data_IF_509280662507
#
_entry.id   IF_509280662507
#
_cell.length_a   1.000
_cell.length_b   1.000
_cell.length_c   1.000
_cell.angle_alpha   90.00
_cell.angle_beta   90.00
_cell.angle_gamma   90.00
#
_symmetry.space_group_name_H-M   'P 1'
#
loop_
_entity.id
_entity.type
_entity.pdbx_description
1 polymer ?
#
# COMPACT_ATOMS: atom_id res chain seq x y z
N UNK A 1 -7.95 -18.58 -6.53
CA UNK A 1 -7.80 -16.88 -6.49
C UNK A 1 -7.67 -16.62 -8.26
N UNK A 2 -8.28 -15.59 -8.62
CA UNK A 2 -7.96 -14.95 -9.75
C UNK A 2 -6.59 -14.53 -9.78
N UNK A 3 -6.00 -14.49 -10.80
CA UNK A 3 -4.80 -14.22 -10.48
C UNK A 3 -4.47 -12.41 -11.08
N UNK A 4 -4.31 -11.85 -10.01
CA UNK A 4 -4.59 -10.58 -10.25
C UNK A 4 -3.39 -9.86 -11.41
N UNK A 5 -3.93 -9.31 -12.57
CA UNK A 5 -3.17 -9.16 -13.37
C UNK A 5 -2.10 -8.18 -13.01
N UNK A 6 -0.88 -7.97 -13.53
CA UNK A 6 0.23 -6.81 -13.41
C UNK A 6 -0.31 -5.74 -13.33
N UNK A 7 -0.27 -4.57 -12.52
CA UNK A 7 -0.37 -3.19 -13.12
C UNK A 7 0.52 -2.19 -12.35
N UNK A 8 0.75 -1.28 -13.48
CA UNK A 8 1.05 0.07 -13.35
C UNK A 8 0.65 0.76 -12.65
N UNK A 9 -0.33 0.99 -12.26
CA UNK A 9 -1.40 2.03 -11.35
C UNK A 9 -1.00 2.96 -10.48
N UNK A 10 0.03 2.45 -9.77
CA UNK A 10 0.54 2.86 -8.45
C UNK A 10 1.45 4.59 -8.73
N UNK A 11 2.11 4.46 -10.11
CA UNK A 11 2.94 5.24 -10.90
C UNK A 11 2.03 6.49 -10.46
N UNK A 12 0.41 6.40 -10.56
CA UNK A 12 -0.52 7.73 -10.26
C UNK A 12 -1.36 7.62 -9.01
N UNK A 13 -0.69 7.09 -8.03
CA UNK A 13 -1.65 6.56 -6.75
C UNK A 13 -0.69 7.02 -5.73
N UNK A 14 -0.74 7.61 -4.85
CA UNK A 14 -0.29 8.33 -4.14
C UNK A 14 -0.57 7.99 -2.28
N UNK A 15 0.56 7.45 -1.12
CA UNK A 15 -0.04 6.89 0.05
C UNK A 15 -0.77 7.56 0.54
N UNK A 16 -1.76 9.03 0.49
CA UNK A 16 -3.13 9.22 0.58
C UNK A 16 -3.39 8.69 2.08
N UNK A 17 -2.27 9.13 3.03
CA UNK A 17 -2.67 8.21 4.06
C UNK A 17 -3.73 9.48 4.71
N UNK A 18 -3.64 10.87 5.25
CA UNK A 18 -4.77 11.57 5.55
C UNK A 18 -6.03 11.29 4.61
N UNK A 19 -6.19 11.50 3.63
CA UNK A 19 -7.56 10.76 2.43
C UNK A 19 -8.01 9.79 2.79
N UNK A 20 -7.40 8.53 2.94
CA UNK A 20 -7.47 6.79 3.80
C UNK A 20 -8.05 7.33 5.43
N UNK A 21 -7.33 8.13 6.18
CA UNK A 21 -8.25 8.00 7.46
C UNK A 21 -8.81 8.57 7.03
N UNK A 22 -9.34 9.65 6.18
CA UNK A 22 -10.55 10.36 6.02
C UNK A 22 -11.60 9.49 5.68
N UNK A 23 -11.97 8.90 4.90
CA UNK A 23 -12.26 7.89 4.36
C UNK A 23 -12.68 7.14 5.47
N UNK A 24 -11.91 6.48 5.82
CA UNK A 24 -12.94 5.57 6.96
C UNK A 24 -13.41 6.27 8.11
N UNK A 25 -13.18 7.57 8.31
CA UNK A 25 -13.99 8.38 9.10
C UNK A 25 -15.40 8.52 8.88
N UNK A 26 -15.30 8.74 7.36
CA UNK A 26 -16.48 9.10 6.41
C UNK A 26 -17.57 7.72 6.68
N UNK A 27 -16.88 6.63 6.63
CA UNK A 27 -16.97 5.27 6.60
C UNK A 27 -17.86 4.87 8.02
N UNK A 28 -17.00 5.18 9.10
CA UNK A 28 -17.79 4.72 10.18
C UNK A 28 -18.64 5.94 10.60
N UNK A 29 -19.07 7.47 10.13
CA UNK A 29 -20.05 8.23 10.25
C UNK A 29 -21.16 7.73 9.40
N UNK A 30 -20.86 6.06 8.68
CA UNK A 30 -22.65 5.86 8.58
C UNK A 30 -22.45 6.14 6.58
N UNK A 31 -21.32 6.93 6.05
CA UNK A 31 -21.81 7.76 4.41
C UNK A 31 -21.56 6.15 3.97
N UNK A 32 -21.76 6.42 2.96
CA UNK A 32 -21.82 5.30 1.57
C UNK A 32 -21.00 6.00 0.95
N UNK A 33 -20.01 4.93 -0.23
CA UNK A 33 -19.16 5.19 -1.42
C UNK A 33 -19.69 6.20 -2.29
N UNK A 34 -21.37 6.23 -2.72
CA UNK A 34 -21.92 7.30 -3.57
C UNK A 34 -21.92 8.45 -2.98
N UNK A 35 -21.78 8.76 -1.56
CA UNK A 35 -21.75 9.98 -0.94
C UNK A 35 -20.85 10.51 -1.07
N UNK A 36 -19.60 9.62 -0.45
CA UNK A 36 -18.29 9.98 -0.66
C UNK A 36 -17.64 10.76 -2.00
N UNK A 37 -18.18 10.06 -2.88
CA UNK A 37 -17.76 10.60 -4.24
C UNK A 37 -18.42 11.83 -4.41
N UNK A 38 -19.57 11.72 -4.32
CA UNK A 38 -20.64 13.35 -4.43
C UNK A 38 -19.87 14.47 -3.71
N UNK A 39 -19.02 14.07 -2.44
CA UNK A 39 -18.49 14.92 -1.47
C UNK A 39 -17.21 15.78 -2.30
N UNK A 40 -16.66 14.56 -2.94
CA UNK A 40 -15.86 14.70 -3.49
C UNK A 40 -15.82 15.75 -4.66
N UNK A 41 -16.78 15.41 -5.14
CA UNK A 41 -17.13 16.35 -6.98
C UNK A 41 -17.82 17.54 -6.27
N UNK A 42 -18.42 17.73 -5.44
CA UNK A 42 -18.47 19.08 -4.86
C UNK A 42 -18.04 19.93 -4.21
N UNK A 43 -17.75 19.50 -3.11
CA UNK A 43 -16.61 20.33 -1.88
C UNK A 43 -14.57 19.80 -1.63
N UNK A 44 -14.84 18.93 -2.64
CA UNK A 44 -13.24 18.41 -2.81
C UNK A 44 -13.11 17.78 -1.45
N UNK A 45 -13.62 17.01 -0.88
CA UNK A 45 -13.47 16.70 0.55
C UNK A 45 -11.59 16.54 0.50
N UNK A 46 -11.06 15.83 -0.31
CA UNK A 46 -9.91 15.07 -0.52
C UNK A 46 -8.30 16.06 -0.75
N UNK A 47 -8.97 17.14 -0.66
CA UNK A 47 -8.07 18.23 -1.00
C UNK A 47 -7.49 17.83 -2.77
N UNK A 48 -8.04 17.07 -3.16
CA UNK A 48 -7.13 16.91 -4.54
C UNK A 48 -7.09 18.04 -5.53
N UNK A 49 -5.76 18.15 -6.49
CA UNK A 49 -5.39 19.27 -7.01
C UNK A 49 -5.98 19.48 -8.31
N UNK A 50 -6.59 18.45 -8.93
CA UNK A 50 -7.83 18.47 -10.01
C UNK A 50 -9.02 17.87 -9.75
N UNK A 51 -9.99 17.89 -10.76
CA UNK A 51 -11.04 16.69 -10.04
C UNK A 51 -10.69 15.64 -10.96
N UNK A 52 -9.81 14.91 -11.89
CA UNK A 52 -9.40 13.60 -12.19
C UNK A 52 -8.58 13.19 -11.35
N UNK A 53 -8.12 13.71 -10.25
CA UNK A 53 -7.29 13.22 -9.38
C UNK A 53 -8.36 12.80 -8.47
N UNK A 54 -9.18 14.16 -7.91
CA UNK A 54 -10.24 13.27 -7.07
C UNK A 54 -11.37 12.27 -7.27
N UNK A 55 -11.38 11.87 -8.34
CA UNK A 55 -12.15 11.27 -8.91
C UNK A 55 -11.26 9.68 -8.62
N UNK A 56 -10.06 9.72 -9.34
CA UNK A 56 -9.04 8.63 -8.79
C UNK A 56 -9.07 8.45 -7.09
N UNK A 57 -8.30 9.34 -6.42
CA UNK A 57 -8.80 9.26 -5.34
C UNK A 57 -10.06 8.73 -4.53
N UNK A 58 -11.04 9.01 -4.59
CA UNK A 58 -12.54 8.16 -4.22
C UNK A 58 -12.17 6.64 -4.85
N UNK A 59 -11.94 6.38 -6.27
CA UNK A 59 -12.10 5.03 -6.45
C UNK A 59 -10.58 4.45 -5.66
N UNK A 60 -9.11 4.28 -5.17
CA UNK A 60 -8.57 3.69 -4.98
C UNK A 60 -8.90 3.52 -3.13
N UNK A 61 -8.89 4.90 -2.27
CA UNK A 61 -9.39 5.01 -1.42
C UNK A 61 -10.31 3.87 -1.01
N UNK A 62 -11.67 3.98 -1.61
CA UNK A 62 -12.84 3.07 -1.42
C UNK A 62 -12.29 1.53 -1.28
N UNK A 63 -11.38 0.96 -2.78
CA UNK A 63 -11.03 -0.23 -3.01
C UNK A 63 -9.99 -0.34 -1.93
N UNK A 64 -9.70 0.20 -0.96
CA UNK A 64 -8.72 0.08 0.02
C UNK A 64 -9.40 -0.27 1.11
N UNK A 65 -10.39 0.75 1.70
CA UNK A 65 -11.60 0.39 2.55
C UNK A 65 -12.38 -0.72 2.71
N UNK A 66 -12.76 -0.81 1.75
CA UNK A 66 -13.41 -2.03 1.02
C UNK A 66 -13.14 -3.60 1.42
N UNK A 67 -11.56 -3.61 1.51
CA UNK A 67 -10.82 -5.03 1.02
C UNK A 67 -10.51 -5.09 3.14
N UNK A 68 -10.60 -4.29 3.88
CA UNK A 68 -10.36 -4.48 5.01
C UNK A 68 -11.52 -5.18 5.72
N UNK A 69 -10.91 -6.34 7.12
CA UNK A 69 -12.11 -6.75 8.19
C UNK A 69 -12.77 -5.70 8.96
N UNK A 70 -14.13 -5.84 8.74
CA UNK A 70 -14.85 -4.55 9.44
C UNK A 70 -14.38 -4.53 10.63
N UNK A 71 -13.98 -5.52 11.77
CA UNK A 71 -13.02 -5.03 13.13
C UNK A 71 -11.94 -4.31 12.65
N UNK A 72 -11.22 -4.32 11.78
CA UNK A 72 -10.04 -3.19 11.61
C UNK A 72 -10.65 -1.67 11.42
N UNK A 73 -11.59 -2.07 10.33
CA UNK A 73 -12.51 -0.46 10.12
C UNK A 73 -12.72 0.30 10.89
N UNK A 74 -13.61 -0.89 12.11
CA UNK A 74 -13.76 -0.41 12.98
C UNK A 74 -13.61 0.28 14.11
N UNK A 75 -12.16 -0.42 14.52
CA UNK A 75 -11.08 -0.17 15.26
C UNK A 75 -9.72 1.07 14.96
N UNK A 76 -10.22 1.63 13.72
CA UNK A 76 -8.79 2.22 13.02
C UNK A 76 -8.91 3.20 13.40
N UNK A 77 -9.61 4.63 14.38
CA UNK A 77 -8.91 5.03 14.99
C UNK A 77 -8.65 5.32 16.28
N UNK A 78 -8.81 3.65 16.96
CA UNK A 78 -7.83 3.70 18.27
C UNK A 78 -6.71 3.40 17.80
N UNK A 79 -6.15 2.45 16.71
CA UNK A 79 -4.73 2.23 16.75
C UNK A 79 -3.84 3.76 16.87
N UNK A 80 -2.78 3.72 16.81
CA UNK A 80 -1.76 4.64 16.79
C UNK A 80 -1.48 5.09 15.00
N UNK A 81 -0.91 6.25 15.15
CA UNK A 81 -0.60 6.54 13.53
C UNK A 81 0.36 5.42 13.09
N UNK A 82 1.42 5.24 13.53
CA UNK A 82 2.24 3.79 12.89
C UNK A 82 0.96 2.85 12.37
N UNK A 83 0.58 2.40 13.00
CA UNK A 83 0.02 1.10 12.79
C UNK A 83 -1.44 1.54 11.86
N UNK A 84 -2.13 2.99 12.14
CA UNK A 84 -2.54 3.27 10.66
C UNK A 84 -2.08 3.45 9.84
N UNK A 85 -1.45 3.80 9.43
CA UNK A 85 -0.12 4.03 8.54
C UNK A 85 0.24 2.43 7.90
N UNK A 86 0.36 1.26 8.80
CA UNK A 86 0.87 0.00 8.56
C UNK A 86 -0.14 -0.86 7.78
N UNK A 87 -1.46 -0.18 8.28
CA UNK A 87 -3.63 -0.75 8.10
C UNK A 87 -3.27 -0.30 6.53
N UNK A 88 -2.86 1.02 6.20
CA UNK A 88 -2.84 1.35 4.74
C UNK A 88 -1.96 1.19 3.88
N UNK A 89 -0.81 0.71 3.76
CA UNK A 89 0.21 -0.50 3.31
C UNK A 89 -0.01 -1.66 2.88
N UNK A 90 -0.98 -2.69 4.00
CA UNK A 90 -1.85 -3.75 3.76
C UNK A 90 -2.63 -3.15 2.55
N UNK A 91 -3.47 -2.51 2.76
CA UNK A 91 -4.10 -2.54 1.75
C UNK A 91 -3.82 -1.93 0.63
N UNK A 92 -2.72 -1.32 0.05
CA UNK A 92 -2.04 -0.87 -1.22
C UNK A 92 -1.61 -2.40 -1.88
N UNK A 93 -0.88 -3.20 -0.82
CA UNK A 93 -0.35 -4.64 -0.81
C UNK A 93 -1.39 -5.38 -1.87
N UNK A 94 -2.44 -5.54 -0.73
CA UNK A 94 -3.90 -6.72 -1.05
C UNK A 94 -4.03 -5.79 -2.65
N UNK A 95 -4.31 -4.46 -2.95
CA UNK A 95 -5.03 -3.74 -4.73
C UNK A 95 -3.90 -4.11 -5.06
N UNK A 96 -2.54 -4.03 -5.16
CA UNK A 96 -1.76 -4.38 -6.44
C UNK A 96 -0.84 -5.36 -6.14
N UNK A 97 -0.93 -6.38 -7.02
CA UNK A 97 -0.25 -7.49 -6.82
C UNK A 97 1.51 -7.51 -7.26
N UNK A 98 1.88 -6.52 -7.68
CA UNK A 98 3.10 -6.13 -8.22
C UNK A 98 3.93 -5.94 -6.93
N UNK A 99 3.33 -5.08 -6.69
CA UNK A 99 3.81 -4.07 -5.24
C UNK A 99 3.59 -5.20 -4.43
N UNK A 100 2.74 -6.23 -3.87
CA UNK A 100 2.95 -7.35 -2.77
C UNK A 100 3.98 -8.00 -3.48
N UNK A 101 4.21 -8.55 -4.41
CA UNK A 101 5.10 -9.66 -4.71
C UNK A 101 6.53 -8.84 -4.41
N UNK A 102 6.98 -7.19 -4.82
CA UNK A 102 7.67 -6.77 -4.38
C UNK A 102 8.25 -6.73 -2.76
N UNK A 103 7.26 -6.69 -2.00
CA UNK A 103 7.40 -6.68 -0.39
C UNK A 103 7.98 -7.68 -0.30
N UNK A 104 7.17 -8.99 -0.77
CA UNK A 104 7.42 -10.53 -0.55
C UNK A 104 8.50 -11.44 -1.02
N UNK A 105 9.04 -10.36 -1.95
CA UNK A 105 10.01 -11.46 -2.46
C UNK A 105 11.66 -10.46 -2.31
N UNK A 106 11.03 -9.28 -2.31
CA UNK A 106 12.26 -8.18 -1.94
C UNK A 106 12.39 -7.31 -0.92
N UNK A 107 11.63 -7.05 -0.08
CA UNK A 107 11.94 -6.35 1.22
C UNK A 107 11.74 -7.37 2.30
N UNK A 108 11.09 -8.65 2.41
CA UNK A 108 10.81 -9.74 3.68
C UNK A 108 11.81 -9.95 3.38
N UNK A 109 12.96 -10.62 2.09
CA UNK A 109 13.64 -11.22 1.92
C UNK A 109 15.20 -10.95 2.33
N UNK A 110 15.72 -9.39 2.27
CA UNK A 110 16.15 -8.59 2.54
C UNK A 110 16.48 -8.06 3.87
N UNK A 111 14.95 -7.95 4.55
CA UNK A 111 14.71 -7.81 6.03
C UNK A 111 15.24 -9.17 7.01
N UNK A 112 14.84 -10.41 6.45
CA UNK A 112 15.42 -11.97 6.86
C UNK A 112 16.77 -11.78 6.56
N UNK A 113 17.58 -11.07 6.11
CA UNK A 113 18.87 -11.45 5.65
C UNK A 113 19.71 -10.49 6.47
N UNK A 114 18.79 -9.66 6.99
CA UNK A 114 19.39 -8.58 7.48
C UNK A 114 20.12 -7.29 7.48
N UNK A 115 19.90 -6.98 6.20
CA UNK A 115 20.33 -6.08 5.08
C UNK A 115 19.96 -4.71 5.61
N UNK A 116 21.06 -3.44 5.58
CA UNK A 116 20.36 -2.27 6.30
C UNK A 116 19.94 -1.13 5.01
N UNK A 117 20.13 -1.45 4.55
CA UNK A 117 19.26 -0.82 3.00
C UNK A 117 18.78 -1.43 1.72
N UNK A 118 17.49 -0.93 1.71
CA UNK A 118 16.66 -1.58 0.05
C UNK A 118 17.60 -0.24 -1.11
N UNK A 119 18.51 -1.29 -1.15
CA UNK A 119 19.39 -1.19 -2.49
C UNK A 119 18.50 -0.69 -3.92
N UNK A 120 18.93 0.33 -4.93
CA UNK A 120 18.47 0.00 -5.93
C UNK A 120 18.51 -0.66 -7.17
N UNK A 121 19.47 -1.03 -6.56
CA UNK A 121 20.01 -2.41 -7.61
C UNK A 121 19.03 -3.68 -7.53
N UNK A 122 18.35 -4.18 -5.87
CA UNK A 122 17.55 -4.77 -5.84
C UNK A 122 16.20 -4.53 -6.42
N UNK A 123 15.70 -3.29 -6.23
CA UNK A 123 14.74 -2.88 -6.93
C UNK A 123 14.67 -3.45 -8.59
N UNK A 124 15.85 -3.25 -9.16
CA UNK A 124 16.12 -2.82 -10.51
C UNK A 124 15.81 -4.59 -11.31
N UNK A 125 16.60 -5.44 -10.42
CA UNK A 125 16.87 -7.27 -10.48
C UNK A 125 15.31 -8.07 -10.08
N UNK A 126 14.44 -7.31 -9.39
CA UNK A 126 12.97 -7.44 -9.44
C UNK A 126 12.21 -7.08 -10.49
N UNK A 127 12.07 -5.89 -10.90
CA UNK A 127 11.45 -5.50 -12.02
C UNK A 127 11.80 -6.52 -13.61
N UNK A 128 13.20 -6.63 -13.59
CA UNK A 128 13.94 -7.39 -14.54
C UNK A 128 13.54 -9.23 -14.68
N UNK A 129 13.47 -9.65 -13.30
CA UNK A 129 12.77 -10.65 -13.28
C UNK A 129 11.73 -10.87 -13.17
N UNK A 130 10.56 -10.25 -13.01
CA UNK A 130 9.35 -10.36 -13.30
C UNK A 130 8.56 -10.11 -14.76
N UNK A 131 9.79 -9.09 -16.05
CA UNK A 131 9.30 -9.11 -17.20
C UNK A 131 10.07 -10.23 -17.72
N UNK A 132 10.65 -11.15 -17.23
CA UNK A 132 11.09 -12.69 -17.87
C UNK A 132 9.90 -13.26 -17.95
N UNK A 133 8.98 -12.86 -16.60
CA UNK A 133 8.11 -13.98 -16.38
C UNK A 133 6.26 -13.28 -16.63
N UNK A 134 6.73 -12.00 -17.28
CA UNK A 134 5.18 -11.77 -17.65
C UNK A 134 4.96 -10.76 -18.44
N UNK A 135 4.58 -10.97 -19.84
CA UNK A 135 4.48 -10.16 -21.03
C UNK A 135 3.93 -8.83 -20.54
N UNK A 136 3.14 -8.61 -19.50
CA UNK A 136 2.49 -7.28 -19.13
C UNK A 136 3.35 -6.75 -18.25
N UNK A 137 4.42 -6.95 -17.69
CA UNK A 137 5.95 -6.53 -16.94
C UNK A 137 6.66 -5.65 -18.07
N UNK A 138 6.85 -6.67 -18.99
CA UNK A 138 7.66 -6.88 -19.93
C UNK A 138 7.76 -5.30 -21.15
N UNK A 139 6.31 -5.08 -20.97
CA UNK A 139 5.27 -3.69 -21.48
C UNK A 139 5.65 -2.52 -21.25
N UNK A 140 6.12 -2.45 -19.82
CA UNK A 140 6.60 -1.21 -19.09
C UNK A 140 7.55 -0.70 -19.56
N UNK A 141 7.57 0.76 -19.83
CA UNK A 141 8.35 1.36 -20.61
C UNK A 141 9.38 1.98 -18.95
N UNK A 142 10.85 2.26 -19.70
CA UNK A 142 12.31 2.32 -18.39
C UNK A 142 11.46 3.94 -17.60
N UNK A 143 10.76 4.71 -18.32
CA UNK A 143 9.74 5.80 -17.69
C UNK A 143 8.85 5.17 -16.54
N UNK A 144 8.08 4.15 -16.90
CA UNK A 144 7.08 3.34 -16.02
C UNK A 144 7.89 3.06 -14.70
N UNK A 145 8.71 2.22 -15.06
CA UNK A 145 9.51 1.30 -14.14
C UNK A 145 10.38 2.43 -13.26
N UNK A 146 10.85 3.55 -13.40
CA UNK A 146 11.31 4.44 -12.63
C UNK A 146 10.41 5.12 -11.88
N UNK A 147 9.35 5.46 -12.47
CA UNK A 147 8.53 5.70 -11.05
C UNK A 147 7.38 5.05 -10.28
N UNK A 148 7.48 3.52 -10.84
CA UNK A 148 7.40 2.28 -9.64
C UNK A 148 8.12 2.30 -8.77
N UNK A 149 9.37 2.17 -9.15
CA UNK A 149 10.36 2.04 -8.11
C UNK A 149 9.91 3.91 -7.15
N UNK A 150 10.09 4.93 -7.81
CA UNK A 150 9.89 6.08 -6.55
C UNK A 150 8.84 6.01 -5.94
N UNK A 151 7.67 5.21 -6.49
CA UNK A 151 6.21 5.46 -5.72
C UNK A 151 6.50 3.96 -4.48
N UNK A 152 7.53 3.07 -5.02
CA UNK A 152 7.99 2.14 -3.54
C UNK A 152 8.72 2.48 -2.74
N UNK A 153 9.51 3.00 -3.04
CA UNK A 153 10.13 3.48 -1.86
C UNK A 153 9.12 4.68 -1.23
N UNK A 154 8.30 5.97 -1.60
CA UNK A 154 7.37 6.64 -1.11
C UNK A 154 6.69 5.95 0.13
N UNK A 155 6.38 4.77 -0.50
CA UNK A 155 5.40 3.71 0.24
C UNK A 155 5.87 3.62 1.48
N UNK A 156 7.14 2.76 1.47
CA UNK A 156 7.90 2.21 2.72
C UNK A 156 8.33 3.24 3.68
N UNK A 157 8.44 4.50 2.98
CA UNK A 157 8.88 5.69 3.93
C UNK A 157 7.82 6.25 4.83
N UNK A 158 6.74 6.68 3.75
CA UNK A 158 5.66 7.12 4.09
C UNK A 158 4.77 5.89 5.54
N UNK A 159 5.02 4.49 5.37
CA UNK A 159 4.41 3.34 6.42
C UNK A 159 5.74 3.56 7.74
N UNK A 160 6.61 3.93 7.03
CA UNK A 160 8.05 3.76 8.32
C UNK A 160 8.48 2.67 8.19
N UNK A 161 8.22 1.90 7.63
CA UNK A 161 8.99 0.60 7.22
C UNK A 161 10.74 1.00 6.03
N UNK A 162 11.30 2.35 5.89
CA UNK A 162 12.57 3.03 4.92
C UNK A 162 12.33 4.12 6.50
N UNK A 163 13.66 4.22 6.67
CA UNK A 163 13.35 5.78 7.09
C UNK A 163 13.06 7.21 6.03
N UNK A 164 13.20 7.81 7.07
CA UNK A 164 12.95 9.18 6.00
C UNK A 164 13.67 10.17 4.84
N UNK A 165 14.69 10.05 5.37
CA UNK A 165 15.99 10.66 4.91
C UNK A 165 16.73 9.80 3.68
N UNK A 166 16.51 8.16 4.06
CA UNK A 166 17.54 7.39 3.90
C UNK A 166 16.78 6.30 3.25
N UNK A 167 17.76 5.37 2.57
CA UNK A 167 17.08 4.01 2.30
C UNK A 167 17.26 2.80 3.32
N UNK A 168 17.82 3.29 4.23
CA UNK A 168 17.82 2.60 5.34
C UNK A 168 16.86 1.75 5.81
N UNK A 169 16.67 0.47 6.21
CA UNK A 169 15.20 -0.38 7.03
C UNK A 169 15.23 -0.13 8.23
N UNK A 170 14.30 0.61 8.52
CA UNK A 170 13.88 1.17 9.76
C UNK A 170 13.19 0.04 10.67
N UNK A 171 13.48 -0.11 11.99
CA UNK A 171 12.60 -1.01 13.09
C UNK A 171 11.29 -0.78 12.97
N UNK A 172 10.25 -2.09 12.65
CA UNK A 172 9.10 -2.07 12.48
C UNK A 172 8.53 -2.85 13.79
N UNK A 173 7.30 -2.84 14.43
CA UNK A 173 6.52 -3.46 15.14
C UNK A 173 5.12 -3.14 14.56
N UNK A 174 4.12 -4.10 14.75
CA UNK A 174 2.78 -4.32 14.90
C UNK A 174 2.11 -4.13 15.95
N UNK A 175 0.68 -3.88 15.95
CA UNK A 175 -0.36 -3.35 17.20
C UNK A 175 -0.45 -5.01 17.20
N UNK A 176 -0.48 -5.41 18.59
CA UNK A 176 -0.90 -6.97 19.19
C UNK A 176 -2.25 -7.18 18.80
N UNK A 177 -3.16 -6.46 18.67
CA UNK A 177 -4.54 -6.24 17.97
C UNK A 177 -4.43 -6.85 16.25
N UNK A 178 -4.03 -5.63 16.12
CA UNK A 178 -4.03 -5.80 14.80
C UNK A 178 -3.43 -7.07 14.33
N UNK A 179 -2.03 -7.64 14.42
CA UNK A 179 -1.47 -8.81 14.73
C UNK A 179 -2.30 -10.06 14.24
N UNK A 180 -2.76 -10.01 15.72
CA UNK A 180 -4.10 -11.45 16.09
C UNK A 180 -5.43 -11.22 14.62
N UNK A 181 -5.37 -9.98 14.64
CA UNK A 181 -6.70 -10.06 13.23
C UNK A 181 -6.36 -10.39 11.75
N UNK A 182 -4.73 -10.60 11.56
CA UNK A 182 -4.35 -10.49 10.04
C UNK A 182 -3.35 -12.09 9.97
N UNK A 183 -3.34 -12.32 11.30
CA UNK A 183 -2.40 -13.91 11.46
C UNK A 183 -3.56 -14.77 10.94
N UNK A 184 -4.88 -14.80 11.39
CA UNK A 184 -5.84 -15.75 11.66
C UNK A 184 -6.86 -15.74 10.11
N UNK A 185 -6.53 -14.91 9.11
CA UNK A 185 -7.21 -14.93 7.84
C UNK A 185 -6.35 -14.95 6.88
N UNK A 186 -7.26 -14.27 5.65
CA UNK A 186 -6.58 -14.38 4.12
C UNK A 186 -5.51 -13.17 3.85
N UNK A 187 -4.63 -12.63 5.21
CA UNK A 187 -3.95 -11.54 5.08
C UNK A 187 -2.56 -11.81 5.73
N UNK A 188 -2.46 -13.09 6.16
CA UNK A 188 -1.39 -13.68 6.06
C UNK A 188 0.11 -13.67 5.78
N UNK A 189 -0.01 -13.85 4.16
CA UNK A 189 1.23 -13.42 3.56
C UNK A 189 1.34 -11.73 3.24
N UNK A 190 0.56 -11.10 3.53
CA UNK A 190 0.69 -9.43 3.66
C UNK A 190 1.64 -9.56 5.37
N UNK A 191 1.39 -9.88 5.94
CA UNK A 191 2.04 -10.22 7.30
C UNK A 191 3.24 -10.36 7.30
N UNK A 192 3.26 -11.96 6.91
CA UNK A 192 4.62 -12.10 6.51
C UNK A 192 5.39 -11.17 5.89
N UNK A 193 4.88 -10.88 4.96
CA UNK A 193 6.19 -9.37 4.24
C UNK A 193 6.51 -8.18 4.59
N UNK A 194 5.65 -8.16 5.44
CA UNK A 194 5.91 -6.47 6.51
C UNK A 194 6.79 -7.12 7.82
N UNK A 195 6.55 -8.45 8.28
CA UNK A 195 7.46 -8.23 9.77
C UNK A 195 9.05 -9.09 9.09
N UNK A 196 9.10 -9.49 7.72
CA UNK A 196 10.35 -9.91 7.48
C UNK A 196 10.71 -11.19 7.84
N UNK A 197 9.40 -12.09 7.99
CA UNK A 197 9.48 -13.70 8.39
C UNK A 197 9.18 -14.73 7.38
N UNK A 198 9.78 -15.89 8.35
CA UNK A 198 8.93 -17.17 7.21
C UNK A 198 7.92 -17.33 6.57
#
# INVERSE_FOLDING_TARGET
MKKNEYSADLVNKGFWFTEFKKTIELYQAGKTSKEIRKMQEEENVYLAPSPDTGKRMVSTLRKRVECLPPEIVDQFLSFDISTQKMINLLTIMKNNMLFFEFMYEVYREERMLGKKELSDSSLRIFFKNKAQQSEKVASFTDATIKRLLSAYKTFLRESGLLEGSTDHYAANTLDVQLENSIKRSDWEPYYKAIMGVA
#
